data_IF_689026024739
#
_entry.id   IF_689026024739
#
_cell.length_a   1.000
_cell.length_b   1.000
_cell.length_c   1.000
_cell.angle_alpha   90.00
_cell.angle_beta   90.00
_cell.angle_gamma   90.00
#
_symmetry.space_group_name_H-M   'P 1'
#
loop_
_entity.id
_entity.type
_entity.pdbx_description
1 polymer ?
#
# COMPACT_ATOMS: atom_id res chain seq x y z
N UNK A 1 -0.91 33.34 -21.50
CA UNK A 1 0.16 32.47 -21.99
C UNK A 1 -0.63 31.01 -21.27
N UNK A 2 -1.53 30.89 -21.52
CA UNK A 2 -1.66 28.75 -21.85
C UNK A 2 -1.35 28.00 -22.20
N UNK A 3 -0.45 27.09 -20.98
CA UNK A 3 0.63 26.30 -21.96
C UNK A 3 -0.90 24.85 -22.04
N UNK A 4 -0.80 24.72 -23.71
CA UNK A 4 -1.38 23.37 -24.01
C UNK A 4 -0.52 22.08 -23.78
N UNK A 5 -1.17 21.30 -22.36
CA UNK A 5 -0.91 20.10 -22.42
C UNK A 5 -1.10 19.19 -23.72
N UNK A 6 -0.05 19.46 -24.67
CA UNK A 6 -0.33 18.02 -25.74
C UNK A 6 0.23 16.69 -25.42
N UNK A 7 -0.39 16.16 -24.45
CA UNK A 7 -0.42 14.74 -24.09
C UNK A 7 -1.44 14.16 -23.81
N UNK A 8 -2.56 14.77 -23.25
CA UNK A 8 -4.06 13.98 -23.38
C UNK A 8 -5.03 13.84 -24.50
N UNK A 9 -5.16 14.60 -25.84
CA UNK A 9 -5.69 14.03 -26.10
C UNK A 9 -5.85 13.11 -27.78
N UNK A 10 -3.99 13.27 -27.61
CA UNK A 10 -4.22 12.16 -28.52
C UNK A 10 -3.98 10.49 -28.58
N UNK A 11 -3.93 10.43 -26.58
CA UNK A 11 -4.40 9.19 -26.55
C UNK A 11 -5.32 9.01 -26.30
N UNK A 12 -6.64 9.51 -25.85
CA UNK A 12 -7.91 9.23 -25.69
C UNK A 12 -8.77 8.25 -26.99
N UNK A 13 -8.29 9.15 -28.29
CA UNK A 13 -8.21 9.03 -29.39
C UNK A 13 -8.42 7.19 -29.95
N UNK A 14 -6.89 6.81 -29.39
CA UNK A 14 -6.68 5.40 -30.18
C UNK A 14 -7.01 3.96 -29.32
N UNK A 15 -7.84 4.29 -28.51
CA UNK A 15 -8.29 3.17 -27.40
C UNK A 15 -9.83 2.71 -27.92
N UNK A 16 -9.85 1.15 -27.79
CA UNK A 16 -11.20 0.72 -27.92
C UNK A 16 -12.00 1.15 -27.23
N UNK A 17 -13.43 1.52 -27.82
CA UNK A 17 -14.19 1.99 -27.28
C UNK A 17 -14.84 1.10 -26.07
N UNK A 18 -14.99 -0.15 -25.47
CA UNK A 18 -15.22 -1.15 -24.35
C UNK A 18 -14.24 -0.19 -23.25
N UNK A 19 -12.70 -0.10 -23.34
CA UNK A 19 -11.94 0.54 -22.28
C UNK A 19 -12.50 1.85 -21.75
N UNK A 20 -12.51 2.64 -23.07
CA UNK A 20 -13.34 4.12 -22.65
C UNK A 20 -14.59 4.17 -21.32
N UNK A 21 -15.28 3.13 -22.09
CA UNK A 21 -16.80 3.32 -20.65
C UNK A 21 -16.54 2.59 -19.39
N UNK A 22 -15.60 1.99 -19.92
CA UNK A 22 -15.60 1.31 -18.48
C UNK A 22 -14.38 2.54 -17.67
N UNK A 23 -13.72 3.34 -18.02
CA UNK A 23 -12.80 4.19 -17.54
C UNK A 23 -13.66 5.42 -16.96
N UNK A 24 -14.73 5.69 -18.10
CA UNK A 24 -15.66 6.39 -17.46
C UNK A 24 -17.00 6.03 -16.84
N UNK A 25 -17.16 5.19 -16.51
CA UNK A 25 -17.87 4.37 -15.28
C UNK A 25 -17.08 4.55 -13.95
N UNK A 26 -15.74 4.07 -14.01
CA UNK A 26 -14.45 4.34 -12.60
C UNK A 26 -14.98 5.78 -12.44
N UNK A 27 -14.79 6.95 -13.24
CA UNK A 27 -14.71 8.37 -12.77
C UNK A 27 -15.83 8.41 -12.28
N UNK A 28 -17.27 8.27 -12.94
CA UNK A 28 -18.32 8.62 -12.21
C UNK A 28 -18.59 7.78 -10.80
N UNK A 29 -17.84 6.58 -10.17
CA UNK A 29 -18.19 6.25 -9.62
C UNK A 29 -17.01 6.74 -8.58
N UNK A 30 -15.87 7.04 -8.60
CA UNK A 30 -15.11 7.63 -7.49
C UNK A 30 -15.20 9.39 -7.41
N UNK A 31 -16.51 9.68 -8.51
CA UNK A 31 -16.21 11.70 -8.48
C UNK A 31 -17.01 11.91 -6.91
N UNK A 32 -16.82 12.79 -6.48
CA UNK A 32 -17.41 12.65 -5.16
C UNK A 32 -16.77 12.27 -3.86
N UNK A 33 -15.88 10.91 -3.94
CA UNK A 33 -15.31 10.04 -2.90
C UNK A 33 -14.19 10.12 -2.38
N UNK A 34 -13.56 11.06 -3.06
CA UNK A 34 -11.84 11.30 -2.72
C UNK A 34 -11.45 11.72 -1.80
N UNK A 35 -11.91 11.90 -0.87
CA UNK A 35 -12.35 12.25 0.57
C UNK A 35 -11.96 10.46 1.64
N UNK A 36 -12.27 9.64 0.85
CA UNK A 36 -12.54 7.97 1.06
C UNK A 36 -10.95 7.91 0.06
N UNK A 37 -9.91 7.36 1.57
CA UNK A 37 -8.65 6.51 0.99
C UNK A 37 -8.80 5.63 0.39
N UNK A 38 -9.86 5.04 0.09
CA UNK A 38 -10.45 3.83 -0.58
C UNK A 38 -11.32 3.87 -1.75
N UNK A 39 -11.75 3.32 -2.68
CA UNK A 39 -13.27 3.34 -3.22
C UNK A 39 -13.38 2.06 -3.83
N UNK A 40 -14.16 1.51 -3.72
CA UNK A 40 -14.29 0.28 -4.38
C UNK A 40 -15.67 0.47 -5.65
N UNK A 41 -15.55 -0.04 -6.09
CA UNK A 41 -16.11 -0.34 -7.54
C UNK A 41 -16.34 -1.83 -8.52
N UNK A 42 -17.57 -1.60 -8.56
CA UNK A 42 -18.12 -3.83 -8.68
C UNK A 42 -17.90 -3.80 -10.36
N UNK A 43 -17.57 -4.65 -11.03
CA UNK A 43 -17.84 -4.47 -12.34
C UNK A 43 -18.40 -6.56 -12.46
N UNK A 44 -19.55 -6.93 -11.92
CA UNK A 44 -20.10 -8.46 -12.16
C UNK A 44 -19.80 -9.37 -13.43
N UNK A 45 -19.73 -8.01 -14.51
CA UNK A 45 -20.51 -8.70 -15.82
C UNK A 45 -19.24 -9.39 -16.92
N UNK A 46 -17.68 -9.97 -15.74
CA UNK A 46 -16.92 -10.25 -16.57
C UNK A 46 -16.18 -8.91 -17.14
N UNK A 47 -16.17 -7.79 -17.12
CA UNK A 47 -15.25 -6.67 -17.79
C UNK A 47 -13.96 -6.25 -17.49
N UNK A 48 -13.73 -6.87 -16.38
CA UNK A 48 -12.20 -7.06 -16.02
C UNK A 48 -11.47 -8.58 -16.39
N UNK A 49 -12.37 -9.28 -17.19
CA UNK A 49 -11.34 -10.41 -17.78
C UNK A 49 -10.07 -10.11 -18.39
N UNK A 50 -10.71 -9.29 -19.61
CA UNK A 50 -9.52 -8.71 -20.48
C UNK A 50 -8.64 -8.16 -19.88
N UNK A 51 -7.42 -8.91 -20.52
CA UNK A 51 -6.15 -8.03 -19.64
C UNK A 51 -5.64 -7.03 -20.24
N UNK A 52 -6.27 -6.60 -21.37
CA UNK A 52 -5.91 -5.00 -22.17
C UNK A 52 -6.76 -3.63 -21.10
N UNK A 53 -8.17 -4.15 -20.75
CA UNK A 53 -8.92 -3.68 -19.47
C UNK A 53 -7.88 -3.35 -18.62
N UNK A 54 -7.82 -4.19 -17.69
CA UNK A 54 -6.81 -4.02 -16.51
C UNK A 54 -5.40 -3.65 -16.61
N UNK A 55 -4.57 -3.63 -17.75
CA UNK A 55 -3.29 -2.78 -17.99
C UNK A 55 -4.15 -1.37 -18.00
N UNK A 56 -5.24 -1.21 -18.64
CA UNK A 56 -5.48 0.18 -19.03
C UNK A 56 -5.84 0.68 -17.70
N UNK A 57 -6.76 -0.04 -16.63
CA UNK A 57 -7.22 0.50 -15.67
C UNK A 57 -5.76 1.01 -14.70
N UNK A 58 -5.24 0.07 -14.30
CA UNK A 58 -3.53 -0.20 -13.40
C UNK A 58 -2.69 1.31 -14.03
N UNK A 59 -2.80 1.54 -15.62
CA UNK A 59 -1.93 3.00 -15.90
C UNK A 59 -2.61 3.97 -15.66
N UNK A 60 -3.85 4.23 -15.10
CA UNK A 60 -4.22 5.49 -15.10
C UNK A 60 -4.86 5.55 -13.30
N UNK A 61 -5.00 4.67 -12.83
CA UNK A 61 -5.12 4.40 -11.62
C UNK A 61 -4.16 4.46 -10.27
N UNK A 62 -3.86 4.35 -9.38
CA UNK A 62 -3.64 3.47 -8.56
C UNK A 62 -4.67 2.46 -7.72
N UNK A 63 -4.38 1.04 -8.50
CA UNK A 63 -5.91 0.36 -8.12
C UNK A 63 -5.11 -1.07 -7.77
N UNK A 64 -6.04 -1.94 -7.38
CA UNK A 64 -5.96 -3.44 -7.04
C UNK A 64 -7.23 -3.95 -7.48
N UNK A 65 -7.01 -5.10 -7.98
CA UNK A 65 -8.12 -5.88 -8.69
C UNK A 65 -8.56 -7.22 -8.02
N UNK A 66 -9.44 -7.94 -7.62
CA UNK A 66 -9.89 -8.82 -6.50
C UNK A 66 -10.67 -9.58 -7.43
N UNK A 67 -10.67 -10.59 -7.42
CA UNK A 67 -11.48 -11.65 -8.30
C UNK A 67 -12.26 -11.44 -9.24
N UNK A 68 -11.04 -10.28 -10.12
CA UNK A 68 -11.71 -9.85 -11.66
C UNK A 68 -13.05 -8.97 -11.44
N UNK A 69 -13.66 -9.03 -10.40
CA UNK A 69 -15.01 -8.32 -10.77
C UNK A 69 -15.07 -7.33 -9.21
N UNK A 70 -13.84 -7.11 -8.54
CA UNK A 70 -13.55 -6.23 -7.42
C UNK A 70 -12.93 -5.60 -7.99
N UNK A 71 -12.54 -3.80 -7.91
CA UNK A 71 -11.50 -2.85 -8.11
C UNK A 71 -11.72 -2.08 -7.17
N UNK A 72 -10.57 -1.64 -6.18
CA UNK A 72 -9.87 -0.99 -5.27
C UNK A 72 -9.35 0.21 -5.56
N UNK A 73 -9.42 1.70 -5.69
CA UNK A 73 -8.92 2.62 -6.09
C UNK A 73 -8.25 3.48 -4.89
N UNK A 74 -7.51 3.95 -4.70
CA UNK A 74 -6.84 3.98 -3.81
C UNK A 74 -6.69 5.66 -3.93
N UNK A 75 -6.61 6.97 -2.83
CA UNK A 75 -6.46 8.27 -3.13
C UNK A 75 -5.49 8.11 -2.01
N UNK A 76 -4.52 8.27 -2.25
CA UNK A 76 -3.47 8.52 -0.38
C UNK A 76 -2.99 9.88 -0.27
N UNK A 77 -2.91 10.67 0.73
CA UNK A 77 -2.50 11.63 0.88
C UNK A 77 -1.25 12.30 1.15
N UNK A 78 -0.16 13.02 1.10
CA UNK A 78 0.91 13.08 1.09
C UNK A 78 1.50 12.92 2.06
N UNK A 79 1.46 12.71 3.46
CA UNK A 79 2.04 12.22 5.01
C UNK A 79 1.79 10.28 4.35
N UNK A 80 1.01 10.17 3.68
CA UNK A 80 0.83 8.29 3.63
C UNK A 80 1.79 8.40 2.40
N UNK A 81 1.91 8.90 1.47
CA UNK A 81 2.84 8.78 0.82
C UNK A 81 4.69 9.02 1.10
N UNK A 82 4.66 9.93 1.78
CA UNK A 82 5.98 10.28 2.42
C UNK A 82 6.21 8.91 3.21
N UNK A 83 5.47 8.54 4.25
CA UNK A 83 5.67 7.51 5.22
C UNK A 83 6.25 6.11 3.63
N UNK A 84 5.58 5.78 2.67
CA UNK A 84 5.70 4.78 1.47
C UNK A 84 7.10 4.86 1.37
N UNK A 85 8.02 6.39 0.96
CA UNK A 85 9.05 6.38 0.43
C UNK A 85 10.03 6.25 1.62
N UNK A 86 10.07 6.96 2.52
CA UNK A 86 10.83 7.18 3.96
C UNK A 86 11.14 5.31 4.18
N UNK A 87 10.15 4.71 4.54
CA UNK A 87 10.36 3.45 4.25
C UNK A 87 11.29 2.64 3.22
N UNK A 88 10.27 2.64 2.25
CA UNK A 88 11.38 2.22 1.32
C UNK A 88 12.73 2.48 0.83
N UNK A 89 13.36 3.72 1.39
CA UNK A 89 14.39 4.53 1.78
C UNK A 89 15.11 3.82 2.50
N UNK A 90 14.82 3.34 3.71
CA UNK A 90 15.46 2.67 5.06
C UNK A 90 15.55 1.58 4.64
N UNK A 91 14.42 0.69 4.03
CA UNK A 91 14.78 -0.79 3.83
C UNK A 91 15.74 -1.16 2.26
N UNK A 92 15.61 -0.33 1.71
CA UNK A 92 17.22 0.24 0.56
C UNK A 92 18.23 -0.01 0.94
N UNK A 93 18.59 1.26 2.05
CA UNK A 93 19.41 0.97 3.02
C UNK A 93 19.96 0.04 3.87
N UNK A 94 18.70 -0.18 4.37
CA UNK A 94 18.90 -1.69 5.65
C UNK A 94 20.01 -3.25 4.46
N UNK A 95 19.88 -2.82 3.41
CA UNK A 95 20.08 -4.08 2.31
C UNK A 95 19.88 -4.16 1.20
N UNK A 96 20.64 -3.60 0.19
CA UNK A 96 20.74 -3.23 -1.15
C UNK A 96 20.80 -4.21 -2.29
N UNK A 97 20.97 -5.12 -1.50
CA UNK A 97 21.11 -6.85 -2.32
C UNK A 97 19.15 -6.91 -2.48
N UNK A 98 18.43 -6.53 -1.61
CA UNK A 98 16.95 -6.74 -1.77
C UNK A 98 16.07 -5.45 -2.93
N UNK A 99 15.54 -6.12 -3.95
CA UNK A 99 14.58 -5.20 -4.59
C UNK A 99 13.44 -4.47 -3.31
N UNK A 100 13.68 -3.56 -3.28
CA UNK A 100 12.51 -2.72 -2.55
C UNK A 100 12.09 -1.40 -3.45
N UNK A 101 10.30 -1.79 -3.58
CA UNK A 101 9.27 -0.77 -4.60
C UNK A 101 8.52 -0.53 -3.67
N UNK A 102 7.60 0.77 -3.81
CA UNK A 102 6.26 0.84 -3.43
C UNK A 102 5.80 0.96 -4.45
N UNK A 103 4.08 0.41 -4.28
CA UNK A 103 3.07 0.54 -5.47
C UNK A 103 3.22 -0.32 -6.41
N UNK A 104 3.97 -1.53 -6.03
CA UNK A 104 4.48 -2.42 -7.43
C UNK A 104 3.23 -3.50 -7.59
N UNK A 105 2.62 -3.61 -8.88
CA UNK A 105 1.82 -4.68 -9.28
C UNK A 105 2.68 -6.02 -8.85
N UNK A 106 1.58 -6.95 -8.02
CA UNK A 106 1.87 -8.47 -7.58
C UNK A 106 0.60 -8.74 -8.13
N UNK A 107 0.76 -10.36 -8.29
CA UNK A 107 -0.24 -10.92 -8.32
C UNK A 107 -0.37 -12.63 -7.49
N UNK A 108 -1.49 -12.52 -6.97
CA UNK A 108 -1.66 -13.46 -5.90
C UNK A 108 -2.76 -14.29 -5.70
N UNK A 109 -3.08 -15.51 -5.90
CA UNK A 109 -3.59 -16.45 -6.38
C UNK A 109 -4.73 -15.77 -7.18
N UNK A 110 -4.01 -14.67 -8.27
CA UNK A 110 -5.13 -14.37 -9.66
C UNK A 110 -5.57 -12.79 -9.44
N UNK A 111 -5.15 -12.53 -8.24
CA UNK A 111 -5.28 -10.92 -7.69
C UNK A 111 -4.57 -10.48 -8.35
N UNK A 112 -4.72 -9.05 -8.08
CA UNK A 112 -3.87 -8.04 -8.41
C UNK A 112 -3.94 -7.08 -7.52
N UNK A 113 -2.86 -6.86 -6.61
CA UNK A 113 -2.81 -6.20 -5.71
C UNK A 113 -1.29 -5.42 -5.32
N UNK A 114 -1.02 -4.55 -4.61
CA UNK A 114 -0.37 -3.26 -4.71
C UNK A 114 0.06 -3.63 -2.95
N UNK A 115 1.04 -3.85 -2.29
CA UNK A 115 2.11 -3.17 -1.31
C UNK A 115 1.83 -2.05 -1.12
N UNK A 116 2.12 -1.12 -0.22
CA UNK A 116 2.02 0.02 -0.17
C UNK A 116 3.97 0.17 -0.16
N UNK A 117 4.60 -0.96 0.46
CA UNK A 117 6.38 -1.11 0.73
C UNK A 117 5.99 -2.78 0.35
N UNK A 118 7.13 -3.18 -0.66
CA UNK A 118 7.43 -4.17 -0.65
C UNK A 118 8.52 -4.73 -0.68
N UNK A 119 9.18 -5.95 -0.31
CA UNK A 119 10.47 -5.95 -0.29
C UNK A 119 10.93 -7.62 -0.74
N UNK A 120 11.22 -7.51 -1.81
CA UNK A 120 11.77 -9.01 -2.20
C UNK A 120 13.33 -9.30 -1.97
N UNK A 121 13.68 -10.30 -1.24
CA UNK A 121 15.13 -10.78 -0.80
C UNK A 121 15.60 -11.27 -2.23
N UNK A 122 14.59 -11.94 -2.95
CA UNK A 122 15.64 -12.29 -4.41
C UNK A 122 14.80 -11.04 -5.59
N UNK A 123 15.85 -10.58 -6.56
CA UNK A 123 14.97 -9.31 -7.40
C UNK A 123 14.36 -10.48 -8.23
N UNK A 124 12.84 -10.00 -8.21
CA UNK A 124 11.67 -10.40 -9.53
C UNK A 124 12.59 -10.70 -10.74
N UNK A 125 12.11 -11.09 -11.46
CA UNK A 125 12.77 -11.32 -13.23
C UNK A 125 12.76 -9.87 -13.59
N UNK A 126 13.06 -9.78 -14.58
CA UNK A 126 13.06 -8.40 -15.96
C UNK A 126 11.65 -8.61 -16.09
N UNK A 127 11.36 -9.45 -16.61
CA UNK A 127 9.91 -9.93 -17.15
C UNK A 127 8.76 -9.90 -16.34
N UNK A 128 8.57 -10.07 -15.51
CA UNK A 128 8.01 -9.66 -14.23
C UNK A 128 7.96 -8.25 -13.41
N UNK A 129 9.35 -7.62 -13.53
CA UNK A 129 9.40 -6.22 -13.11
C UNK A 129 8.51 -5.12 -14.07
N UNK A 130 9.15 -5.75 -15.74
CA UNK A 130 8.25 -4.75 -16.94
C UNK A 130 6.84 -5.17 -17.32
N UNK A 131 6.67 -6.14 -16.99
CA UNK A 131 4.81 -6.51 -16.88
C UNK A 131 4.42 -7.46 -16.03
N UNK A 132 4.10 -7.02 -14.95
CA UNK A 132 4.18 -7.79 -13.72
C UNK A 132 2.39 -8.45 -14.10
N UNK A 133 1.39 -8.05 -14.84
CA UNK A 133 0.04 -8.56 -15.31
C UNK A 133 0.39 -9.85 -15.58
N UNK A 134 1.19 -9.77 -16.92
CA UNK A 134 1.61 -11.09 -17.76
C UNK A 134 2.19 -11.76 -17.38
N UNK A 135 3.48 -11.36 -16.89
CA UNK A 135 4.25 -12.50 -16.03
C UNK A 135 3.68 -13.09 -14.67
N UNK A 136 2.90 -12.62 -14.18
CA UNK A 136 2.79 -13.04 -12.45
C UNK A 136 3.34 -12.70 -11.96
N UNK A 137 4.00 -11.16 -11.39
CA UNK A 137 4.92 -10.89 -10.23
C UNK A 137 4.62 -11.26 -9.12
N UNK A 138 5.52 -11.75 -8.80
CA UNK A 138 5.47 -12.83 -7.27
C UNK A 138 5.02 -11.82 -6.33
N UNK A 139 4.54 -11.84 -5.25
CA UNK A 139 4.05 -11.27 -4.06
C UNK A 139 5.62 -10.99 -2.86
N UNK A 140 5.95 -9.89 -2.65
CA UNK A 140 7.30 -9.76 -1.69
C UNK A 140 7.14 -10.27 -0.62
N UNK A 141 8.17 -10.64 -0.24
CA UNK A 141 8.83 -11.47 1.32
C UNK A 141 8.47 -10.34 2.77
N UNK A 142 8.38 -9.31 2.33
CA UNK A 142 7.64 -8.28 3.88
C UNK A 142 6.62 -7.71 2.91
N UNK A 143 5.65 -7.64 3.40
CA UNK A 143 4.73 -6.38 2.92
C UNK A 143 4.53 -5.83 4.13
N UNK A 144 3.99 -4.35 3.23
CA UNK A 144 4.10 -3.33 4.55
C UNK A 144 2.68 -2.78 3.81
N UNK A 145 1.61 -2.45 4.51
CA UNK A 145 0.13 -1.70 4.25
C UNK A 145 0.59 -0.61 5.33
N UNK A 146 0.32 0.69 4.96
CA UNK A 146 -0.21 2.21 5.65
C UNK A 146 -1.50 2.44 5.75
N UNK A 147 -2.37 2.50 6.57
CA UNK A 147 -3.99 2.98 6.57
C UNK A 147 -4.10 4.10 7.64
N UNK A 148 -4.94 4.78 7.34
CA UNK A 148 -5.73 5.94 8.50
C UNK A 148 -6.32 4.89 9.27
N UNK A 149 -6.38 5.05 10.32
CA UNK A 149 -7.10 3.99 11.75
C UNK A 149 -8.47 4.83 11.54
N UNK A 150 -9.07 4.67 10.39
CA UNK A 150 -10.58 5.04 10.00
C UNK A 150 -11.19 4.05 8.65
N UNK A 151 -12.10 3.56 8.66
CA UNK A 151 -13.22 3.09 7.67
C UNK A 151 -13.44 3.30 6.56
N UNK A 152 -13.06 3.67 5.05
CA UNK A 152 -13.15 2.02 4.64
C UNK A 152 -11.34 1.87 4.85
N UNK A 153 -10.85 2.53 5.24
CA UNK A 153 -9.25 2.31 4.21
C UNK A 153 -8.67 1.22 5.84
N UNK A 154 -8.48 1.24 7.01
CA UNK A 154 -8.03 0.23 7.87
C UNK A 154 -8.90 -1.49 7.14
N UNK A 155 -10.22 -0.75 7.55
CA UNK A 155 -10.56 -2.26 7.07
C UNK A 155 -10.38 -3.06 5.31
N UNK A 156 -9.95 -2.15 4.59
CA UNK A 156 -9.42 -2.78 3.15
C UNK A 156 -8.10 -3.19 3.30
N UNK A 157 -7.22 -2.55 4.29
CA UNK A 157 -5.80 -3.06 4.35
C UNK A 157 -5.87 -4.21 5.11
N UNK A 158 -6.21 -4.74 6.18
CA UNK A 158 -6.70 -5.84 6.47
C UNK A 158 -7.10 -6.93 6.09
N UNK A 159 -8.26 -6.60 5.65
CA UNK A 159 -9.03 -7.63 4.75
C UNK A 159 -7.99 -8.11 3.53
N UNK A 160 -7.12 -7.32 3.10
CA UNK A 160 -6.08 -7.76 1.62
C UNK A 160 -5.15 -8.67 2.14
N UNK A 161 -4.64 -8.31 3.43
CA UNK A 161 -3.30 -9.21 4.29
C UNK A 161 -4.38 -10.46 4.53
N UNK A 162 -5.25 -10.42 4.95
CA UNK A 162 -5.91 -11.68 5.30
C UNK A 162 -6.30 -12.42 3.87
N UNK A 163 -6.68 -11.92 2.88
CA UNK A 163 -6.62 -12.64 1.79
C UNK A 163 -5.36 -13.49 1.06
N UNK A 164 -4.30 -12.69 1.16
CA UNK A 164 -3.16 -12.54 0.86
C UNK A 164 -2.83 -13.75 1.48
N UNK A 165 -3.08 -13.91 3.07
CA UNK A 165 -2.46 -15.08 3.59
C UNK A 165 -3.10 -16.27 3.44
N UNK A 166 -4.51 -16.28 2.64
CA UNK A 166 -4.52 -17.65 2.25
C UNK A 166 -3.99 -17.90 0.72
N UNK A 167 -2.89 -17.54 0.35
CA UNK A 167 -2.06 -17.97 -0.58
C UNK A 167 -1.02 -18.18 -0.85
N UNK A 168 -0.32 -17.18 0.34
CA UNK A 168 1.06 -17.13 0.83
C UNK A 168 1.22 -17.06 2.30
N UNK A 169 1.43 -18.21 2.71
CA UNK A 169 2.02 -17.79 4.36
C UNK A 169 3.04 -17.35 4.88
N UNK A 170 4.31 -17.58 3.52
CA UNK A 170 5.83 -16.85 4.12
C UNK A 170 5.57 -15.33 4.00
N UNK A 171 5.03 -14.73 3.99
CA UNK A 171 5.03 -13.07 3.66
C UNK A 171 5.00 -12.95 5.17
N UNK A 172 6.22 -11.61 5.65
CA UNK A 172 6.29 -11.14 6.64
C UNK A 172 5.69 -10.51 6.34
N UNK A 173 4.09 -10.14 7.73
CA UNK A 173 3.03 -8.49 7.20
C UNK A 173 3.54 -7.37 8.17
N UNK A 174 3.32 -6.10 8.07
CA UNK A 174 3.53 -5.15 8.64
C UNK A 174 2.25 -4.14 8.47
N UNK A 175 1.31 -3.68 9.05
CA UNK A 175 0.46 -2.82 9.17
C UNK A 175 0.67 -1.49 9.97
N UNK A 176 0.56 -0.14 9.41
CA UNK A 176 0.76 0.70 10.05
C UNK A 176 -0.47 2.08 9.83
N UNK A 177 -0.69 2.13 10.87
CA UNK A 177 -2.29 2.69 11.54
C UNK A 177 -1.60 3.97 11.87
N UNK A 178 -2.14 5.06 10.94
CA UNK A 178 -2.09 6.90 10.64
C UNK A 178 -3.37 7.32 11.52
N UNK A 179 -3.08 8.84 12.46
CA UNK A 179 -4.39 9.05 13.26
C UNK A 179 -5.32 9.27 11.93
N UNK A 180 -6.15 10.06 12.06
CA UNK A 180 -7.20 10.84 11.40
C UNK A 180 -7.24 11.90 11.97
N UNK A 181 -6.76 12.65 11.77
CA UNK A 181 -6.62 14.13 12.18
C UNK A 181 -6.10 15.34 11.52
N UNK A 182 -6.89 16.69 11.43
CA UNK A 182 -6.07 17.85 10.86
C UNK A 182 -5.09 18.07 11.80
N UNK A 183 -4.56 18.09 12.83
CA UNK A 183 -3.46 18.28 13.61
C UNK A 183 -2.35 17.41 13.63
N UNK A 184 -1.41 17.73 13.23
CA UNK A 184 -0.22 17.09 13.66
C UNK A 184 0.18 16.10 15.20
N UNK A 185 0.60 15.76 14.75
CA UNK A 185 1.09 14.30 16.10
C UNK A 185 1.98 14.92 16.70
N UNK A 186 2.01 15.00 17.87
CA UNK A 186 2.90 15.76 19.12
C UNK A 186 4.45 15.55 18.35
N UNK A 187 5.34 16.81 19.16
CA UNK A 187 6.45 16.61 18.12
C UNK A 187 7.54 15.57 19.63
N UNK A 188 8.85 15.15 18.51
CA UNK A 188 9.56 14.57 19.30
C UNK A 188 10.10 14.80 20.79
N UNK A 189 10.08 14.83 21.73
CA UNK A 189 10.24 15.50 23.13
C UNK A 189 12.06 15.14 23.31
N UNK A 190 12.56 13.94 22.76
CA UNK A 190 13.66 13.48 22.77
C UNK A 190 14.36 13.12 21.74
N UNK A 191 14.55 13.92 20.35
CA UNK A 191 15.12 13.99 19.32
C UNK A 191 16.59 13.53 19.48
N UNK A 192 17.31 12.57 18.45
CA UNK A 192 18.41 11.85 18.40
C UNK A 192 18.84 10.99 19.62
N UNK A 193 17.95 10.34 20.07
CA UNK A 193 17.96 9.15 21.50
C UNK A 193 18.23 8.21 20.59
N UNK A 194 18.81 7.30 21.38
CA UNK A 194 18.82 5.92 20.78
C UNK A 194 17.39 5.34 20.61
N UNK A 195 16.99 4.70 20.15
CA UNK A 195 15.80 3.81 20.07
C UNK A 195 15.85 2.46 20.73
N UNK A 196 14.32 2.18 21.51
CA UNK A 196 14.48 1.04 22.16
C UNK A 196 13.53 0.25 21.52
N UNK A 197 13.55 -1.70 21.81
CA UNK A 197 12.51 -2.47 21.44
C UNK A 197 10.90 -1.82 21.93
N UNK A 198 10.12 -1.89 21.08
CA UNK A 198 8.71 -1.84 21.59
C UNK A 198 8.37 -3.08 22.45
N UNK A 199 7.89 -3.04 23.76
CA UNK A 199 7.81 -3.90 24.51
C UNK A 199 6.21 -4.07 25.01
N UNK A 200 5.48 -3.30 24.62
CA UNK A 200 4.07 -3.16 24.17
C UNK A 200 3.13 -4.04 23.44
N UNK A 201 3.68 -5.46 23.57
CA UNK A 201 2.73 -6.32 22.22
C UNK A 201 1.54 -6.73 22.86
N UNK A 202 0.28 -5.92 22.58
CA UNK A 202 -0.64 -6.72 23.20
C UNK A 202 -1.33 -7.17 21.56
N UNK A 203 -2.43 -8.24 21.81
CA UNK A 203 -3.40 -8.58 21.38
C UNK A 203 -4.35 -7.86 21.36
N UNK A 204 -4.58 -7.18 21.86
CA UNK A 204 -5.99 -6.22 21.62
C UNK A 204 -5.29 -4.84 20.89
N UNK A 205 -6.15 -4.91 19.17
CA UNK A 205 -5.60 -3.43 18.94
C UNK A 205 -6.01 -2.12 19.78
N UNK A 206 -5.17 -0.91 19.43
CA UNK A 206 -4.92 0.29 20.17
C UNK A 206 -6.25 0.98 19.93
N UNK A 207 -7.04 1.84 20.45
CA UNK A 207 -8.27 2.29 19.95
C UNK A 207 -7.87 3.54 19.12
N UNK A 208 -6.85 4.45 19.93
CA UNK A 208 -5.99 5.48 18.95
C UNK A 208 -4.78 4.89 18.00
N UNK A 209 -4.50 5.23 16.58
CA UNK A 209 -3.54 5.78 16.28
C UNK A 209 -2.53 7.12 16.64
N UNK A 210 -1.21 6.57 16.06
CA UNK A 210 -0.37 5.54 15.71
C UNK A 210 -0.45 4.47 16.31
N UNK A 211 -0.49 3.28 15.64
CA UNK A 211 0.06 2.12 15.72
C UNK A 211 0.46 1.03 14.71
N UNK A 212 1.31 0.16 14.91
CA UNK A 212 1.91 -1.09 14.12
C UNK A 212 0.94 -1.96 14.40
N UNK A 213 0.67 -2.69 13.53
CA UNK A 213 0.21 -4.26 13.72
C UNK A 213 1.73 -5.52 12.79
N UNK A 214 1.94 -6.10 13.50
CA UNK A 214 3.11 -7.15 12.78
C UNK A 214 2.43 -8.66 13.40
N UNK A 215 2.34 -9.38 12.24
CA UNK A 215 1.70 -10.59 11.82
C UNK A 215 3.05 -11.49 12.49
N UNK A 216 3.04 -12.39 13.49
CA UNK A 216 3.60 -13.37 13.94
C UNK A 216 4.30 -14.52 13.06
N UNK A 217 5.18 -15.29 13.90
CA UNK A 217 5.35 -16.75 13.07
C UNK A 217 3.94 -17.36 12.32
N UNK A 218 3.60 -17.33 13.60
CA UNK A 218 1.89 -18.04 13.67
C UNK A 218 0.95 -17.36 12.73
N UNK A 219 1.05 -16.02 12.42
CA UNK A 219 0.27 -14.93 11.76
C UNK A 219 -0.98 -14.61 12.57
N UNK A 220 -0.41 -14.68 13.83
CA UNK A 220 -1.38 -13.75 15.18
C UNK A 220 -1.14 -12.20 14.76
N UNK A 221 -2.24 -11.48 15.02
CA UNK A 221 -1.89 -9.89 14.74
C UNK A 221 -1.12 -9.21 16.30
N UNK A 222 -0.28 -8.51 16.66
CA UNK A 222 0.41 -8.38 17.57
C UNK A 222 0.27 -6.69 17.21
N UNK A 223 -0.24 -6.15 18.20
CA UNK A 223 0.05 -4.43 18.76
C UNK A 223 0.85 -3.86 18.86
N UNK A 224 1.07 -3.04 18.22
CA UNK A 224 2.50 -1.78 19.39
C UNK A 224 1.91 -0.56 19.38
N UNK A 225 2.32 0.06 20.59
CA UNK A 225 1.44 1.13 20.45
C UNK A 225 2.75 2.29 19.43
N UNK A 226 2.63 3.01 18.42
CA UNK A 226 4.01 4.06 18.31
C UNK A 226 3.89 4.95 18.98
N UNK A 227 5.22 5.10 18.88
CA UNK A 227 5.65 6.57 20.43
C UNK A 227 6.88 6.82 19.88
N UNK A 228 7.85 7.51 20.23
CA UNK A 228 8.79 8.23 19.59
C UNK A 228 9.76 7.29 20.46
N UNK A 229 10.97 7.21 19.46
CA UNK A 229 12.17 6.77 19.95
C UNK A 229 11.85 4.89 20.40
N UNK A 230 10.74 4.74 19.95
CA UNK A 230 10.66 3.67 20.09
C UNK A 230 10.51 2.80 18.64
N UNK A 231 11.08 1.12 17.85
CA UNK A 231 10.84 0.20 17.16
C UNK A 231 10.56 -1.06 17.09
N UNK A 232 10.38 -1.48 16.38
CA UNK A 232 10.16 -3.06 15.70
C UNK A 232 11.11 -3.52 15.44
N UNK A 233 12.00 -4.99 15.83
CA UNK A 233 13.04 -5.78 14.74
C UNK A 233 11.80 -7.44 14.02
N UNK A 234 11.93 -6.68 12.69
CA UNK A 234 11.53 -7.51 11.77
C UNK A 234 12.07 -9.04 11.51
N UNK A 235 11.60 -10.38 11.11
CA UNK A 235 12.07 -11.41 11.13
C UNK A 235 13.14 -11.70 10.15
N UNK A 236 12.88 -10.28 8.69
CA UNK A 236 13.95 -10.18 8.02
C UNK A 236 15.02 -9.15 8.42
N UNK A 237 15.00 -8.85 9.69
CA UNK A 237 16.53 -8.68 10.45
C UNK A 237 16.17 -6.76 10.11
N UNK A 238 15.37 -6.61 9.29
CA UNK A 238 15.11 -4.82 9.63
C UNK A 238 14.47 -4.23 10.73
N UNK A 239 15.15 -2.98 11.31
CA UNK A 239 14.36 -2.32 12.46
C UNK A 239 14.33 -1.55 12.29
N UNK A 240 12.35 -1.55 12.32
CA UNK A 240 11.59 -0.59 12.14
C UNK A 240 11.43 -0.01 13.02
N UNK A 241 12.27 1.13 12.89
CA UNK A 241 12.14 2.64 13.72
C UNK A 241 11.09 3.54 13.49
N UNK A 242 9.93 3.80 14.99
CA UNK A 242 8.83 4.18 14.36
C UNK A 242 9.13 6.09 14.32
N UNK A 243 10.26 6.52 14.24
CA UNK A 243 10.56 7.65 13.71
C UNK A 243 10.66 8.18 12.51
N UNK A 244 10.68 7.10 11.65
CA UNK A 244 10.37 7.72 10.77
C UNK A 244 9.20 7.58 9.72
N UNK A 245 7.62 6.88 10.59
CA UNK A 245 6.44 7.32 10.69
C UNK A 245 6.39 8.69 11.27
N UNK A 246 7.03 8.63 12.70
CA UNK A 246 6.31 9.76 13.48
C UNK A 246 6.78 11.29 13.33
N UNK A 247 8.12 11.23 12.02
CA UNK A 247 8.18 12.55 11.47
C UNK A 247 8.07 13.25 10.83
N UNK A 248 7.25 12.08 10.22
CA UNK A 248 6.27 12.60 8.85
C UNK A 248 4.72 13.39 9.55
N UNK A 249 4.17 12.52 10.32
CA UNK A 249 2.94 12.93 11.15
C UNK A 249 3.29 14.39 11.75
N UNK A 250 3.95 14.27 12.41
CA UNK A 250 4.51 15.09 13.22
C UNK A 250 4.84 16.87 12.41
N UNK A 251 4.64 16.58 11.43
CA UNK A 251 5.00 17.98 10.59
C UNK A 251 4.27 18.86 10.54
N UNK A 252 4.14 20.20 10.27
CA UNK A 252 2.80 21.41 11.01
C UNK A 252 2.34 21.73 9.43
#
# INVERSE_FOLDING_TARGET
MSVEVIGSEMFEQTKPSAIRKILARIEEAVRGKQEQQVVEVCFPDGELEKLSVREAIHIYYSAEIINRDRLFIKFDGGNKEQVHLDLAFSLRTHNRNWFVSNNTICVVGGNELRPDVGVWFQWPTYAERSKPLVNSCPPPHLWIEVFYNNDPDRSNALEKVALIQQYWNKIEYVGIALPVSDNPFRPNPNPGTVTTPATNNQNTRPYRAPYIIHWDANNNKVYYVADWNLHLVLRCGFTLDFNIILDIISRP
#
